data_IF_799902688954
#
_entry.id   IF_799902688954
#
_cell.length_a   1.000
_cell.length_b   1.000
_cell.length_c   1.000
_cell.angle_alpha   90.00
_cell.angle_beta   90.00
_cell.angle_gamma   90.00
#
_symmetry.space_group_name_H-M   'P 1'
#
loop_
_entity.id
_entity.type
_entity.pdbx_description
1 polymer ?
#
# COMPACT_ATOMS: atom_id res chain seq x y z
N UNK A 1 -16.47 -46.44 -32.50
CA UNK A 1 -15.90 -46.26 -33.47
C UNK A 1 -14.59 -45.40 -33.60
N UNK A 2 -13.30 -45.43 -33.13
CA UNK A 2 -12.80 -45.58 -34.19
C UNK A 2 -12.07 -43.96 -35.34
N UNK A 3 -11.16 -43.54 -34.86
CA UNK A 3 -10.14 -43.21 -35.38
C UNK A 3 -9.95 -42.54 -36.39
N UNK A 4 -8.96 -41.95 -36.96
CA UNK A 4 -8.83 -41.16 -38.08
C UNK A 4 -9.09 -39.25 -38.21
N UNK A 5 -8.50 -38.40 -38.39
CA UNK A 5 -6.74 -38.07 -39.08
C UNK A 5 -6.48 -37.07 -38.45
N UNK A 6 -5.30 -36.95 -38.17
CA UNK A 6 -3.94 -36.08 -38.03
C UNK A 6 -3.11 -35.52 -38.93
N UNK A 7 -3.67 -35.00 -39.56
CA UNK A 7 -2.86 -34.25 -41.01
C UNK A 7 -3.60 -32.83 -41.37
N UNK A 8 -2.64 -31.86 -40.89
CA UNK A 8 -2.57 -30.33 -41.45
C UNK A 8 -2.49 -29.16 -40.61
N UNK A 9 -0.59 -29.78 -40.35
CA UNK A 9 -0.07 -28.71 -39.80
C UNK A 9 1.09 -28.31 -40.57
N UNK A 10 1.16 -28.41 -41.79
CA UNK A 10 2.25 -28.05 -42.35
C UNK A 10 1.87 -27.62 -44.27
N UNK A 11 1.38 -26.16 -43.84
CA UNK A 11 0.92 -25.22 -44.82
C UNK A 11 1.17 -24.04 -44.70
N UNK A 12 2.11 -23.77 -44.08
CA UNK A 12 1.98 -22.21 -43.35
C UNK A 12 3.63 -21.93 -43.60
N UNK A 13 4.50 -22.14 -43.87
CA UNK A 13 6.04 -22.04 -44.19
C UNK A 13 5.68 -22.19 -45.81
N UNK A 14 6.49 -21.16 -46.34
CA UNK A 14 6.55 -20.41 -47.67
C UNK A 14 5.67 -19.33 -48.80
N UNK A 15 5.73 -18.42 -47.73
CA UNK A 15 5.13 -16.92 -48.84
C UNK A 15 5.74 -15.79 -48.03
N UNK A 16 6.97 -15.62 -47.80
CA UNK A 16 7.65 -14.45 -46.72
C UNK A 16 9.02 -14.26 -47.29
N UNK A 17 9.27 -14.32 -48.95
CA UNK A 17 10.86 -13.53 -49.10
C UNK A 17 10.15 -12.87 -50.78
N UNK A 18 10.51 -11.67 -50.56
CA UNK A 18 10.75 -10.49 -51.40
C UNK A 18 9.51 -9.47 -51.34
N UNK A 19 9.69 -8.66 -50.23
CA UNK A 19 9.45 -7.15 -50.18
C UNK A 19 10.84 -6.17 -50.79
N UNK A 20 10.73 -5.86 -51.33
CA UNK A 20 12.38 -5.11 -51.71
C UNK A 20 12.26 -4.02 -50.43
N UNK A 21 12.95 -4.03 -50.13
CA UNK A 21 13.63 -2.67 -49.10
C UNK A 21 13.36 -1.11 -49.87
N UNK A 22 12.42 -0.69 -49.74
CA UNK A 22 12.43 0.35 -50.41
C UNK A 22 12.95 1.39 -48.83
N UNK A 23 13.90 1.31 -48.72
CA UNK A 23 14.57 2.43 -47.86
C UNK A 23 14.47 4.02 -48.60
N UNK A 24 13.84 4.36 -47.76
CA UNK A 24 13.19 5.58 -48.85
C UNK A 24 14.83 6.07 -48.22
N UNK A 25 15.18 6.69 -49.36
CA UNK A 25 16.63 7.60 -48.85
C UNK A 25 16.16 9.05 -48.76
N UNK A 26 16.08 9.04 -47.19
CA UNK A 26 15.84 10.47 -46.64
C UNK A 26 16.71 11.22 -47.59
N UNK A 27 16.60 12.15 -48.21
CA UNK A 27 17.23 13.15 -48.78
C UNK A 27 17.38 14.18 -47.75
N UNK A 28 18.66 13.60 -46.41
CA UNK A 28 19.42 14.37 -45.41
C UNK A 28 19.60 16.37 -46.57
N UNK A 29 18.52 17.17 -46.41
CA UNK A 29 18.61 18.38 -46.53
C UNK A 29 19.24 18.80 -45.77
N UNK A 30 20.77 19.18 -46.54
CA UNK A 30 21.91 20.30 -45.51
C UNK A 30 21.43 21.40 -44.65
N UNK A 31 21.43 21.66 -43.26
CA UNK A 31 20.59 22.14 -42.60
C UNK A 31 21.49 24.13 -43.07
N UNK A 32 20.23 24.92 -42.67
CA UNK A 32 20.39 26.36 -43.04
C UNK A 32 21.48 27.16 -41.31
N UNK A 33 22.61 27.58 -41.97
CA UNK A 33 23.35 28.68 -40.89
C UNK A 33 23.24 29.42 -41.05
N UNK A 34 23.03 30.71 -39.53
CA UNK A 34 22.56 31.98 -39.89
C UNK A 34 23.74 32.61 -38.39
N UNK A 35 23.71 33.94 -38.91
CA UNK A 35 24.65 34.95 -37.78
C UNK A 35 23.57 35.94 -37.53
N UNK A 36 23.62 36.09 -36.17
CA UNK A 36 23.30 37.82 -36.05
C UNK A 36 23.99 38.54 -34.98
N UNK A 37 24.46 39.56 -35.74
CA UNK A 37 24.96 40.39 -34.04
C UNK A 37 23.35 40.65 -33.15
N UNK A 38 24.11 40.67 -31.37
CA UNK A 38 23.57 40.53 -30.84
C UNK A 38 23.98 41.40 -29.57
N UNK A 39 25.37 41.86 -29.84
CA UNK A 39 25.45 42.65 -28.66
C UNK A 39 27.15 43.53 -29.41
N UNK A 40 27.37 44.33 -28.58
CA UNK A 40 28.75 45.05 -28.99
C UNK A 40 29.98 44.88 -27.93
N UNK A 41 29.51 43.51 -27.32
CA UNK A 41 30.59 43.23 -26.67
C UNK A 41 31.85 42.68 -26.91
N UNK A 42 33.18 44.01 -26.75
CA UNK A 42 34.60 43.35 -27.93
C UNK A 42 35.27 42.04 -26.65
N UNK A 43 35.86 41.61 -27.24
CA UNK A 43 36.82 40.03 -26.49
C UNK A 43 37.74 39.80 -27.17
N UNK A 44 38.80 39.59 -26.15
CA UNK A 44 40.27 39.79 -27.15
C UNK A 44 41.03 37.60 -26.42
N UNK A 45 41.44 37.14 -27.09
CA UNK A 45 41.61 35.75 -27.07
C UNK A 45 42.84 35.42 -26.97
N UNK A 46 43.26 34.14 -26.78
CA UNK A 46 44.69 33.39 -27.77
C UNK A 46 43.75 32.20 -28.13
N UNK A 47 43.49 31.21 -29.39
CA UNK A 47 42.93 30.97 -30.29
C UNK A 47 43.77 29.53 -29.72
N UNK A 48 43.16 28.59 -29.23
CA UNK A 48 43.79 27.24 -29.00
C UNK A 48 43.80 26.41 -30.90
N UNK A 49 43.29 26.78 -31.37
CA UNK A 49 43.10 26.21 -33.07
C UNK A 49 44.32 26.57 -33.72
N UNK A 50 44.72 27.82 -33.56
CA UNK A 50 45.19 28.91 -34.76
C UNK A 50 46.71 28.65 -33.44
N UNK A 51 46.99 27.89 -32.46
CA UNK A 51 48.45 27.93 -32.11
C UNK A 51 48.96 29.03 -31.03
N UNK A 52 47.78 29.47 -30.23
CA UNK A 52 48.01 30.51 -29.60
C UNK A 52 47.81 31.92 -30.33
N UNK A 53 47.31 32.12 -31.78
CA UNK A 53 47.34 33.73 -31.62
C UNK A 53 46.35 34.09 -31.36
N UNK A 54 46.48 36.32 -31.18
CA UNK A 54 45.63 36.91 -30.75
C UNK A 54 44.42 37.09 -31.30
N UNK A 55 43.45 36.90 -31.67
CA UNK A 55 42.03 37.01 -31.85
C UNK A 55 40.72 38.11 -31.36
N UNK A 56 40.43 39.20 -31.57
CA UNK A 56 39.55 39.78 -31.56
C UNK A 56 37.99 40.06 -32.02
N UNK A 57 36.76 39.58 -30.94
CA UNK A 57 35.99 39.63 -31.40
C UNK A 57 35.08 40.90 -31.48
N UNK A 58 34.77 41.94 -32.72
CA UNK A 58 34.17 42.87 -32.55
C UNK A 58 32.66 43.20 -32.23
N UNK A 59 32.65 42.42 -31.24
CA UNK A 59 31.09 42.07 -31.47
C UNK A 59 30.62 40.72 -30.64
N UNK A 60 29.21 40.41 -29.83
CA UNK A 60 28.57 39.24 -29.78
C UNK A 60 27.65 38.77 -30.54
N UNK A 61 27.83 37.63 -31.21
CA UNK A 61 26.71 37.13 -32.85
C UNK A 61 26.38 35.70 -32.26
N UNK A 62 25.38 35.86 -32.46
CA UNK A 62 24.51 34.62 -32.22
C UNK A 62 24.32 33.43 -33.66
N UNK A 63 25.12 32.60 -33.14
CA UNK A 63 24.75 31.55 -34.40
C UNK A 63 23.34 30.42 -34.42
N UNK A 64 22.41 30.38 -35.37
CA UNK A 64 21.58 29.61 -35.56
C UNK A 64 21.84 28.46 -36.66
N UNK A 65 20.90 27.63 -36.12
CA UNK A 65 21.38 26.46 -37.18
C UNK A 65 19.43 26.01 -37.41
N UNK A 66 18.71 25.52 -38.63
CA UNK A 66 17.56 25.49 -38.70
C UNK A 66 16.46 26.57 -37.86
N UNK A 67 17.30 27.95 -37.64
CA UNK A 67 16.19 28.55 -36.65
C UNK A 67 16.66 28.50 -35.55
N UNK A 68 17.36 27.46 -34.78
CA UNK A 68 17.50 27.17 -33.44
C UNK A 68 18.77 27.61 -33.01
N UNK A 69 18.95 28.12 -32.16
CA UNK A 69 20.37 28.33 -30.98
C UNK A 69 21.08 27.39 -31.47
N UNK A 70 22.46 27.98 -31.87
CA UNK A 70 23.77 26.72 -31.92
C UNK A 70 24.91 27.67 -31.44
N UNK A 71 25.76 26.76 -31.07
CA UNK A 71 27.12 27.84 -30.54
C UNK A 71 28.30 26.86 -31.08
N UNK A 72 29.57 27.73 -31.39
CA UNK A 72 30.62 27.22 -32.22
C UNK A 72 31.65 26.90 -31.09
N UNK A 73 32.08 25.56 -31.89
CA UNK A 73 33.24 25.17 -31.16
C UNK A 73 34.29 24.66 -31.78
N UNK A 74 34.20 25.83 -33.02
CA UNK A 74 36.23 25.78 -33.42
C UNK A 74 36.25 27.62 -33.36
N UNK A 75 36.81 28.30 -32.10
CA UNK A 75 37.17 29.20 -32.54
C UNK A 75 38.16 30.12 -32.95
N UNK A 76 38.12 30.74 -33.75
CA UNK A 76 39.13 31.50 -35.03
C UNK A 76 39.12 31.25 -36.23
N UNK A 77 38.01 30.30 -36.73
CA UNK A 77 37.50 30.25 -37.92
C UNK A 77 36.59 31.13 -38.09
N UNK A 78 36.97 32.15 -39.48
CA UNK A 78 35.94 32.87 -39.74
C UNK A 78 34.42 32.31 -40.53
N UNK A 79 33.69 33.37 -39.94
CA UNK A 79 32.25 33.00 -40.79
C UNK A 79 32.29 33.58 -41.92
N UNK A 80 32.10 32.71 -43.24
CA UNK A 80 32.20 33.53 -44.30
C UNK A 80 30.52 33.60 -44.85
N UNK A 81 29.81 32.87 -44.46
CA UNK A 81 28.12 33.21 -45.10
C UNK A 81 27.43 32.26 -44.59
N UNK A 82 26.08 33.27 -44.18
CA UNK A 82 25.08 32.44 -43.85
C UNK A 82 24.34 31.94 -45.35
N UNK A 83 23.36 30.74 -44.83
CA UNK A 83 22.65 30.23 -45.86
C UNK A 83 22.34 28.35 -45.70
N UNK A 84 22.65 27.74 -46.77
CA UNK A 84 21.90 26.12 -46.61
C UNK A 84 24.16 25.57 -46.71
N UNK A 85 23.69 24.18 -46.53
CA UNK A 85 25.31 23.82 -46.29
C UNK A 85 25.54 23.06 -45.16
N UNK A 86 25.00 23.45 -44.47
CA UNK A 86 25.53 22.68 -42.81
C UNK A 86 25.36 21.49 -42.70
N UNK A 87 26.02 20.16 -42.94
CA UNK A 87 26.10 19.07 -43.17
C UNK A 87 25.90 18.54 -41.30
N UNK A 88 24.74 17.86 -40.92
CA UNK A 88 24.82 17.28 -39.51
C UNK A 88 25.88 16.26 -39.08
N UNK A 89 26.58 15.82 -37.76
CA UNK A 89 26.84 14.64 -37.81
C UNK A 89 26.61 14.73 -36.19
N UNK A 90 26.94 13.45 -35.28
CA UNK A 90 27.16 13.19 -34.15
C UNK A 90 28.55 13.88 -33.29
N UNK A 91 27.97 14.73 -32.09
CA UNK A 91 29.69 15.22 -31.81
C UNK A 91 29.85 14.34 -30.93
N UNK A 92 31.49 14.33 -31.19
CA UNK A 92 32.45 13.25 -30.76
C UNK A 92 33.71 13.64 -30.29
N UNK A 93 33.34 14.48 -28.78
CA UNK A 93 34.85 14.81 -27.78
C UNK A 93 34.27 14.61 -26.60
N UNK A 94 35.56 14.38 -25.97
CA UNK A 94 35.21 14.25 -24.73
C UNK A 94 34.89 15.38 -23.46
N UNK A 95 34.55 16.51 -24.16
CA UNK A 95 34.15 17.67 -23.46
C UNK A 95 32.65 17.52 -24.04
N UNK A 96 32.06 16.61 -24.77
CA UNK A 96 30.59 16.63 -24.96
C UNK A 96 29.66 17.54 -24.01
N UNK A 97 29.24 15.91 -23.13
CA UNK A 97 28.47 16.45 -22.19
C UNK A 97 28.41 17.72 -21.22
N UNK A 98 29.92 18.03 -20.71
CA UNK A 98 30.39 19.06 -20.33
C UNK A 98 29.66 20.20 -20.84
N UNK A 99 29.71 20.39 -21.92
CA UNK A 99 29.40 21.53 -23.14
C UNK A 99 28.02 21.67 -22.71
N UNK A 100 27.14 20.19 -23.36
CA UNK A 100 26.14 20.43 -23.10
C UNK A 100 25.70 21.30 -21.87
N UNK A 101 26.28 20.42 -20.40
CA UNK A 101 25.49 21.23 -19.45
C UNK A 101 25.62 22.83 -19.36
N UNK A 102 26.94 23.15 -20.08
CA UNK A 102 27.18 24.28 -19.82
C UNK A 102 26.05 25.09 -20.94
N UNK A 103 25.55 24.74 -21.80
CA UNK A 103 25.16 25.18 -23.02
C UNK A 103 23.29 24.82 -22.23
N UNK A 104 23.15 24.41 -21.18
CA UNK A 104 21.64 24.55 -20.70
C UNK A 104 21.57 25.02 -19.88
N UNK A 105 22.70 25.63 -18.41
CA UNK A 105 22.81 26.27 -17.53
C UNK A 105 23.29 27.40 -18.16
N UNK A 106 23.94 27.79 -18.82
CA UNK A 106 24.24 28.56 -19.43
C UNK A 106 22.96 29.85 -20.16
N UNK A 107 22.55 29.20 -21.04
CA UNK A 107 21.46 29.77 -22.47
C UNK A 107 20.59 29.47 -22.63
N UNK A 108 19.98 27.88 -22.27
CA UNK A 108 18.49 27.77 -22.77
C UNK A 108 17.78 27.81 -21.21
N UNK A 109 18.16 27.94 -20.18
CA UNK A 109 16.99 28.13 -18.58
C UNK A 109 17.10 29.41 -19.04
N UNK A 110 17.92 30.32 -19.26
CA UNK A 110 17.57 31.84 -19.47
C UNK A 110 18.00 32.04 -20.42
N UNK A 111 17.40 32.46 -22.17
CA UNK A 111 17.39 32.44 -23.48
C UNK A 111 17.56 34.53 -23.17
N UNK A 112 18.75 34.94 -23.40
CA UNK A 112 18.83 36.02 -23.95
C UNK A 112 20.22 36.47 -24.54
N UNK A 113 20.22 37.37 -24.90
CA UNK A 113 21.75 37.85 -25.80
C UNK A 113 23.37 37.86 -24.85
N UNK A 114 22.76 38.34 -23.87
CA UNK A 114 23.63 38.56 -22.81
C UNK A 114 24.31 36.77 -22.28
N UNK A 115 22.95 36.50 -21.67
CA UNK A 115 23.50 34.47 -21.70
C UNK A 115 24.19 33.61 -22.94
N UNK A 116 23.28 34.28 -23.73
CA UNK A 116 24.20 33.24 -24.98
C UNK A 116 25.67 34.18 -25.27
N UNK A 117 26.04 35.26 -24.75
CA UNK A 117 27.46 35.23 -25.68
C UNK A 117 28.48 34.77 -24.35
N UNK A 118 28.01 34.82 -23.02
CA UNK A 118 28.71 34.12 -21.44
C UNK A 118 28.65 33.16 -21.86
N UNK A 119 28.09 32.29 -22.69
CA UNK A 119 27.16 30.40 -22.56
C UNK A 119 28.74 30.18 -23.66
N UNK A 120 29.16 30.77 -24.96
CA UNK A 120 29.58 31.20 -26.21
C UNK A 120 31.28 31.41 -25.77
N UNK A 121 31.60 32.30 -24.45
CA UNK A 121 33.48 32.12 -23.79
C UNK A 121 33.07 31.29 -23.46
N UNK A 122 32.37 30.68 -22.53
CA UNK A 122 32.43 29.47 -21.73
C UNK A 122 32.76 28.27 -22.38
N UNK A 123 32.00 27.76 -23.47
CA UNK A 123 31.97 26.71 -24.80
C UNK A 123 33.80 27.05 -24.99
N UNK A 124 33.78 28.67 -25.73
CA UNK A 124 35.05 28.38 -25.93
C UNK A 124 36.52 28.21 -24.94
N UNK A 125 36.38 28.93 -23.72
CA UNK A 125 37.45 28.45 -22.68
C UNK A 125 37.74 27.03 -22.09
N UNK A 126 36.42 26.07 -22.00
CA UNK A 126 36.62 24.81 -22.10
C UNK A 126 37.29 23.79 -22.96
N UNK A 127 36.78 24.27 -24.55
CA UNK A 127 37.62 23.88 -25.67
C UNK A 127 38.96 23.97 -25.93
N UNK A 128 39.73 25.08 -24.53
CA UNK A 128 40.85 25.56 -24.42
C UNK A 128 41.64 26.43 -24.96
N UNK A 129 40.29 28.14 -25.59
CA UNK A 129 41.04 29.20 -25.55
C UNK A 129 41.38 29.98 -24.46
N UNK A 130 42.16 30.86 -24.36
CA UNK A 130 42.38 31.43 -23.11
C UNK A 130 41.90 32.86 -23.42
N UNK A 131 41.04 33.56 -22.59
CA UNK A 131 40.24 34.90 -22.80
C UNK A 131 41.21 35.79 -21.64
N UNK A 132 41.87 36.53 -22.97
CA UNK A 132 42.96 37.70 -22.18
C UNK A 132 41.98 38.91 -22.04
N UNK A 133 40.52 39.74 -22.69
CA UNK A 133 40.15 40.75 -21.74
C UNK A 133 38.55 40.38 -22.42
N UNK A 134 37.66 41.09 -21.97
CA UNK A 134 36.34 41.50 -22.30
C UNK A 134 35.30 42.20 -21.50
N UNK A 135 34.34 42.98 -22.76
CA UNK A 135 33.56 44.03 -22.23
C UNK A 135 32.29 43.18 -21.97
N UNK A 136 32.17 41.89 -21.87
CA UNK A 136 30.89 41.54 -21.55
C UNK A 136 30.33 41.54 -20.22
N UNK A 137 29.59 42.20 -19.70
CA UNK A 137 29.30 42.70 -18.09
C UNK A 137 29.55 41.32 -16.91
N UNK A 138 29.68 41.59 -15.94
CA UNK A 138 29.87 40.46 -15.03
C UNK A 138 29.96 38.91 -15.24
N UNK A 139 31.27 38.71 -16.56
CA UNK A 139 31.51 37.46 -17.09
C UNK A 139 32.26 37.00 -15.99
N UNK A 140 33.00 37.39 -15.18
CA UNK A 140 33.73 35.86 -14.02
C UNK A 140 32.61 35.46 -12.98
N UNK A 141 32.03 36.17 -12.64
CA UNK A 141 30.42 35.91 -11.86
C UNK A 141 29.74 35.34 -12.44
N UNK A 142 29.22 35.58 -13.45
CA UNK A 142 28.27 34.23 -14.41
C UNK A 142 28.91 33.41 -14.51
N UNK A 143 30.38 33.30 -15.22
CA UNK A 143 30.61 31.82 -15.68
C UNK A 143 31.04 31.07 -14.04
N UNK A 144 31.15 31.83 -13.45
CA UNK A 144 31.55 30.84 -11.58
C UNK A 144 30.00 30.32 -11.44
N UNK A 145 28.95 31.13 -11.43
CA UNK A 145 27.54 30.58 -11.16
C UNK A 145 27.13 29.37 -11.98
N UNK A 146 27.44 29.95 -13.73
CA UNK A 146 27.61 28.37 -14.11
C UNK A 146 27.99 27.42 -14.29
N UNK A 147 29.30 27.28 -14.37
CA UNK A 147 30.16 26.31 -13.74
C UNK A 147 30.03 25.82 -12.48
N UNK A 148 29.23 25.97 -11.58
CA UNK A 148 29.17 25.75 -9.94
C UNK A 148 27.71 24.73 -10.18
N UNK A 149 26.73 25.19 -11.34
CA UNK A 149 25.60 24.48 -11.55
C UNK A 149 25.76 23.51 -12.17
N UNK A 150 27.05 23.48 -13.47
CA UNK A 150 27.32 22.41 -14.16
C UNK A 150 27.94 21.02 -13.06
N UNK A 151 28.70 21.56 -12.25
CA UNK A 151 29.47 21.04 -11.18
C UNK A 151 28.57 20.00 -10.23
N UNK A 152 27.47 20.85 -10.21
CA UNK A 152 26.63 19.99 -9.11
C UNK A 152 25.19 19.73 -9.77
N UNK A 153 25.61 19.03 -11.06
CA UNK A 153 24.24 18.82 -11.93
C UNK A 153 23.96 17.16 -11.39
N UNK A 154 24.86 16.22 -10.91
CA UNK A 154 24.34 14.75 -10.18
C UNK A 154 24.50 15.02 -8.98
N UNK A 155 24.19 15.67 -8.61
CA UNK A 155 23.92 15.91 -6.92
C UNK A 155 22.78 15.47 -7.00
N UNK A 156 22.09 15.11 -6.14
CA UNK A 156 21.06 14.18 -5.88
C UNK A 156 19.95 14.79 -4.39
N UNK A 157 19.09 14.64 -3.97
CA UNK A 157 18.51 15.20 -2.96
C UNK A 157 18.52 13.95 -1.90
N UNK A 158 18.57 14.47 -0.84
CA UNK A 158 19.14 12.83 0.29
C UNK A 158 18.06 11.78 0.34
N UNK A 159 16.86 12.09 -0.10
CA UNK A 159 16.04 11.16 -0.38
C UNK A 159 15.41 10.14 -1.67
N UNK A 160 16.69 10.58 -2.56
CA UNK A 160 17.15 9.61 -4.00
C UNK A 160 16.54 8.06 -3.43
N UNK A 161 16.10 8.15 -4.30
CA UNK A 161 15.99 6.04 -4.43
C UNK A 161 15.34 5.44 -3.15
N UNK A 162 14.74 6.40 -1.98
CA UNK A 162 14.10 6.37 -1.24
C UNK A 162 12.95 5.24 -1.32
N UNK A 163 11.83 4.22 -0.94
CA UNK A 163 10.81 4.00 -0.04
C UNK A 163 10.27 4.65 0.68
N UNK A 164 9.35 4.95 0.50
CA UNK A 164 8.22 6.05 1.08
C UNK A 164 7.15 5.21 1.22
N UNK A 165 6.51 5.12 2.39
CA UNK A 165 5.68 4.09 3.21
C UNK A 165 4.63 5.57 3.77
N UNK A 166 3.48 4.86 3.47
CA UNK A 166 1.76 6.04 3.70
C UNK A 166 0.62 5.45 4.54
N UNK A 167 0.44 5.88 5.07
CA UNK A 167 -1.18 5.88 5.35
C UNK A 167 -2.15 6.55 4.32
N UNK A 168 -3.62 6.18 3.71
CA UNK A 168 -4.26 6.89 2.91
C UNK A 168 -5.09 8.29 4.16
N UNK A 169 -4.65 9.62 3.88
CA UNK A 169 -5.50 10.58 4.40
C UNK A 169 -4.28 11.09 4.96
N UNK A 170 -3.19 10.60 5.53
CA UNK A 170 -1.83 10.97 5.89
C UNK A 170 -0.55 11.46 5.25
N UNK A 171 0.10 12.71 5.31
CA UNK A 171 1.27 13.36 4.90
C UNK A 171 2.25 12.98 5.75
N UNK A 172 3.61 12.94 4.65
CA UNK A 172 4.89 13.25 4.99
C UNK A 172 5.12 14.89 4.85
N UNK A 173 6.73 14.99 5.20
CA UNK A 173 7.25 16.04 4.75
C UNK A 173 8.28 15.49 4.32
N UNK A 174 9.12 15.46 3.32
CA UNK A 174 10.89 15.28 3.10
C UNK A 174 11.33 16.47 3.47
N UNK A 175 12.97 16.43 4.00
CA UNK A 175 13.65 17.33 3.55
C UNK A 175 15.21 16.90 3.29
N UNK A 176 15.26 17.72 1.99
CA UNK A 176 16.58 17.47 1.07
C UNK A 176 17.82 18.47 2.38
N UNK A 177 18.50 17.57 2.59
CA UNK A 177 19.94 18.05 3.18
C UNK A 177 21.17 18.31 2.58
N UNK A 178 20.61 17.95 0.80
CA UNK A 178 21.98 18.28 0.22
C UNK A 178 21.51 19.64 -0.56
N UNK A 179 19.65 20.33 -0.25
CA UNK A 179 19.68 21.18 -0.52
C UNK A 179 19.19 21.83 -2.29
N UNK A 180 19.77 20.62 -2.66
CA UNK A 180 19.23 20.80 -4.57
C UNK A 180 18.47 20.10 -4.97
N UNK A 181 16.79 20.17 -4.18
CA UNK A 181 15.96 19.66 -4.53
C UNK A 181 15.26 20.89 -5.32
N UNK A 182 15.18 21.91 -5.61
CA UNK A 182 14.85 22.61 -6.25
C UNK A 182 15.37 23.04 -7.78
N UNK A 183 17.18 22.27 -8.08
CA UNK A 183 16.88 21.92 -9.24
C UNK A 183 16.03 20.98 -9.76
N UNK A 184 15.24 20.75 -9.16
CA UNK A 184 14.17 19.45 -9.99
C UNK A 184 12.81 19.51 -10.22
N UNK A 185 12.70 20.75 -11.51
CA UNK A 185 11.61 21.72 -12.02
C UNK A 185 10.14 20.31 -12.29
N UNK A 186 10.69 19.51 -12.76
CA UNK A 186 9.52 18.99 -14.13
C UNK A 186 9.53 17.86 -13.12
N UNK A 187 7.57 17.39 -13.11
CA UNK A 187 7.44 16.11 -12.05
C UNK A 187 7.11 15.31 -13.53
N UNK A 188 8.09 14.45 -13.50
CA UNK A 188 8.27 13.02 -14.55
C UNK A 188 7.09 12.46 -14.04
N UNK A 189 6.73 11.78 -13.28
CA UNK A 189 5.78 10.50 -12.88
C UNK A 189 5.26 10.52 -11.47
N UNK A 190 4.47 10.01 -11.52
CA UNK A 190 3.56 10.50 -10.19
C UNK A 190 2.69 9.17 -9.74
N UNK A 191 2.97 8.21 -10.65
CA UNK A 191 2.45 6.57 -10.89
C UNK A 191 1.29 6.33 -9.46
N UNK A 192 1.70 6.63 -8.43
CA UNK A 192 1.06 6.20 -7.06
C UNK A 192 0.01 7.20 -6.89
N UNK A 193 -0.04 7.86 -7.88
CA UNK A 193 -1.40 9.54 -8.10
C UNK A 193 -0.96 9.91 -6.28
N UNK A 194 -0.37 10.51 -5.85
CA UNK A 194 0.14 11.32 -4.65
C UNK A 194 -0.76 12.77 -4.97
N UNK A 195 -0.91 13.36 -3.88
CA UNK A 195 -0.82 14.92 -3.90
C UNK A 195 0.71 15.29 -3.57
N UNK A 196 1.28 15.97 -4.35
CA UNK A 196 2.94 16.32 -4.39
C UNK A 196 2.90 17.88 -4.07
N UNK A 197 3.55 18.36 -3.17
CA UNK A 197 3.72 19.73 -2.99
C UNK A 197 5.07 20.17 -2.73
N UNK A 198 5.62 20.92 -3.57
CA UNK A 198 7.05 21.43 -3.31
C UNK A 198 7.51 22.54 -2.84
N UNK A 199 8.33 23.01 -1.77
CA UNK A 199 8.39 24.23 -1.67
C UNK A 199 9.87 24.40 -1.56
N UNK A 200 10.56 25.10 -1.92
CA UNK A 200 12.11 24.80 -1.62
C UNK A 200 12.81 24.24 -1.49
N UNK A 201 13.49 23.47 -0.50
CA UNK A 201 14.19 22.17 0.13
C UNK A 201 13.20 21.41 0.80
N UNK A 202 11.73 21.00 0.68
CA UNK A 202 10.58 20.06 0.71
C UNK A 202 9.73 19.52 0.14
N UNK A 203 9.85 18.54 0.02
CA UNK A 203 8.54 17.60 -0.73
C UNK A 203 7.43 17.19 0.51
N UNK A 204 6.46 17.61 0.45
CA UNK A 204 5.25 17.24 1.13
C UNK A 204 4.49 16.11 0.01
N UNK A 205 4.43 14.91 0.40
CA UNK A 205 3.49 13.80 0.07
C UNK A 205 2.28 13.45 0.56
N UNK A 206 0.96 13.32 0.06
CA UNK A 206 -0.25 13.14 1.02
C UNK A 206 -0.66 12.08 -0.27
N UNK A 207 -0.64 10.51 0.66
CA UNK A 207 -1.46 9.82 0.28
C UNK A 207 -3.39 10.38 0.07
N UNK A 208 -4.04 10.30 -0.86
CA UNK A 208 -5.91 10.46 -1.02
C UNK A 208 -6.26 8.70 -1.12
N UNK A 209 -7.31 8.68 -1.02
CA UNK A 209 -8.19 7.30 -1.62
C UNK A 209 -8.15 7.17 -2.98
N UNK A 210 -8.25 7.95 -3.92
CA UNK A 210 -7.43 7.25 -5.23
C UNK A 210 -6.14 6.95 -5.66
N UNK A 211 -5.23 7.20 -4.61
CA UNK A 211 -3.84 6.89 -4.43
C UNK A 211 -3.76 5.29 -4.72
N UNK A 212 -2.60 4.77 -5.28
CA UNK A 212 -2.36 3.18 -5.47
C UNK A 212 -1.43 2.83 -4.52
N UNK A 213 -1.63 1.03 -4.09
CA UNK A 213 -0.74 0.95 -2.78
C UNK A 213 0.42 0.68 -3.74
N UNK A 214 0.93 0.83 -4.81
CA UNK A 214 2.66 0.91 -5.19
C UNK A 214 2.57 1.86 -6.60
N UNK A 215 4.01 2.76 -6.57
CA UNK A 215 4.21 3.40 -7.65
C UNK A 215 5.38 4.17 -7.19
N UNK A 216 5.58 4.92 -8.02
CA UNK A 216 7.00 6.12 -8.44
C UNK A 216 6.94 7.11 -8.39
N UNK A 217 7.34 8.32 -7.34
CA UNK A 217 7.51 9.72 -7.76
C UNK A 217 8.67 9.83 -8.82
N UNK A 218 8.89 10.76 -9.50
CA UNK A 218 9.89 11.02 -10.19
C UNK A 218 9.79 12.26 -10.80
N UNK A 219 10.65 13.40 -10.22
CA UNK A 219 11.52 14.68 -10.49
C UNK A 219 12.80 14.62 -11.58
N UNK A 220 12.96 15.65 -12.64
CA UNK A 220 13.99 15.74 -13.92
C UNK A 220 14.16 17.11 -13.45
N UNK A 221 15.28 17.56 -13.50
CA UNK A 221 15.85 18.83 -13.94
C UNK A 221 15.65 19.41 -15.52
N UNK A 222 15.74 18.51 -16.06
CA UNK A 222 15.50 18.68 -17.63
C UNK A 222 14.35 18.75 -18.51
N UNK A 223 13.27 19.39 -18.83
CA UNK A 223 12.31 18.93 -19.82
C UNK A 223 12.71 18.08 -20.97
N UNK A 224 12.22 17.08 -21.23
CA UNK A 224 12.53 15.51 -22.65
C UNK A 224 12.42 16.80 -23.73
N UNK A 225 12.18 17.97 -23.99
CA UNK A 225 13.03 18.73 -25.29
C UNK A 225 14.40 18.58 -25.52
N UNK A 226 14.73 18.91 -24.00
CA UNK A 226 16.29 19.46 -23.59
C UNK A 226 17.50 18.02 -23.77
N UNK A 227 16.91 16.85 -23.27
CA UNK A 227 17.47 15.53 -23.80
C UNK A 227 17.27 15.20 -24.77
N UNK A 228 18.79 14.40 -25.67
CA UNK A 228 18.75 13.51 -26.95
C UNK A 228 20.36 14.09 -27.28
N UNK A 229 20.45 13.53 -28.73
CA UNK A 229 21.54 13.84 -29.17
C UNK A 229 22.07 14.98 -29.58
N UNK A 230 23.74 15.34 -29.15
CA UNK A 230 24.07 16.28 -29.29
C UNK A 230 24.44 16.45 -30.95
N UNK A 231 24.41 17.34 -32.05
CA UNK A 231 24.57 17.49 -33.25
C UNK A 231 25.36 18.71 -33.18
N UNK A 232 26.79 18.35 -33.95
CA UNK A 232 27.29 19.29 -34.59
C UNK A 232 27.23 19.70 -36.54
N UNK A 233 26.60 20.97 -36.49
CA UNK A 233 27.16 21.07 -38.26
C UNK A 233 28.27 21.64 -38.71
N UNK A 234 28.57 21.16 -40.03
CA UNK A 234 29.82 21.47 -40.61
C UNK A 234 29.36 22.07 -41.72
N UNK A 235 30.05 22.68 -42.41
CA UNK A 235 30.24 23.06 -43.70
C UNK A 235 31.75 23.36 -44.10
N UNK A 236 32.52 23.15 -45.47
CA UNK A 236 33.85 23.36 -45.42
C UNK A 236 33.77 25.02 -45.96
N UNK A 237 35.16 25.35 -44.70
CA UNK A 237 35.50 27.05 -44.73
C UNK A 237 34.94 27.61 -43.68
N UNK A 238 33.74 27.06 -43.21
CA UNK A 238 33.37 27.34 -42.36
C UNK A 238 33.60 27.02 -40.53
N UNK A 239 33.31 27.87 -39.39
CA UNK A 239 33.05 27.00 -38.31
C UNK A 239 32.31 25.60 -38.22
N UNK A 240 32.78 25.53 -37.35
CA UNK A 240 31.34 23.48 -36.93
C UNK A 240 30.32 24.53 -35.66
N UNK A 241 29.05 24.17 -35.76
CA UNK A 241 28.19 24.86 -35.25
C UNK A 241 27.28 23.78 -34.29
N UNK A 242 27.38 23.39 -33.10
CA UNK A 242 27.23 22.53 -31.86
C UNK A 242 25.66 22.98 -31.47
N UNK A 243 24.82 21.93 -31.75
CA UNK A 243 23.36 21.80 -30.96
C UNK A 243 23.36 21.24 -29.33
N UNK A 244 23.90 21.51 -29.00
CA UNK A 244 23.70 20.96 -27.39
C UNK A 244 22.44 20.20 -27.13
N UNK A 245 22.55 18.77 -26.76
CA UNK A 245 21.22 18.43 -25.43
C UNK A 245 21.98 17.58 -24.98
N UNK A 246 20.85 17.72 -23.67
CA UNK A 246 21.81 16.69 -22.17
C UNK A 246 21.59 15.36 -22.64
N UNK A 247 22.60 14.35 -22.35
CA UNK A 247 22.48 12.97 -22.49
C UNK A 247 21.41 12.26 -21.53
N UNK A 248 21.05 12.76 -20.56
CA UNK A 248 19.52 12.56 -19.75
C UNK A 248 19.05 13.80 -19.33
N UNK A 249 17.95 13.78 -18.50
CA UNK A 249 17.20 14.99 -17.76
C UNK A 249 17.25 15.15 -16.41
N UNK A 250 18.56 14.40 -15.94
CA UNK A 250 19.40 14.45 -14.67
C UNK A 250 17.47 14.03 -13.54
N UNK A 251 17.50 12.66 -13.19
CA UNK A 251 16.28 12.23 -12.36
C UNK A 251 16.93 12.22 -10.84
N UNK A 252 15.60 12.11 -10.15
CA UNK A 252 15.69 11.71 -8.54
C UNK A 252 14.55 10.84 -8.30
N UNK A 253 14.04 9.85 -7.96
CA UNK A 253 13.58 8.47 -7.78
C UNK A 253 12.57 8.41 -6.20
N UNK A 254 11.49 8.23 -5.92
CA UNK A 254 11.04 7.51 -5.16
C UNK A 254 10.19 6.44 -5.30
N UNK A 255 10.15 5.37 -4.50
CA UNK A 255 9.25 4.45 -4.49
C UNK A 255 7.84 4.57 -3.91
N UNK A 256 6.92 4.50 -3.67
CA UNK A 256 5.78 4.74 -3.33
C UNK A 256 4.93 3.42 -2.78
N UNK A 257 4.50 3.60 -1.36
CA UNK A 257 3.94 2.14 -1.11
C UNK A 257 2.76 2.82 -0.02
N UNK A 258 1.18 2.13 -0.73
CA UNK A 258 0.27 3.13 0.45
C UNK A 258 -0.21 2.20 0.92
N UNK A 259 -0.86 2.61 2.01
CA UNK A 259 -1.23 1.00 2.83
C UNK A 259 -3.24 1.87 2.69
N UNK A 260 -3.80 1.44 1.89
CA UNK A 260 -5.34 1.78 1.42
C UNK A 260 -6.40 1.08 2.38
N UNK A 261 -5.89 -0.07 3.28
CA UNK A 261 -6.90 -1.10 3.05
C UNK A 261 -6.39 -1.33 4.79
N UNK A 262 -7.13 -1.84 5.62
CA UNK A 262 -7.14 -2.42 7.02
C UNK A 262 -7.73 -3.92 7.15
N UNK A 263 -8.18 -4.15 8.47
CA UNK A 263 -8.65 -5.24 9.14
C UNK A 263 -9.49 -5.44 10.15
N UNK A 264 -10.42 -6.54 10.69
CA UNK A 264 -11.14 -6.44 11.83
C UNK A 264 -10.89 -7.98 12.20
N UNK A 265 -10.36 -8.24 13.34
CA UNK A 265 -10.30 -9.97 13.84
C UNK A 265 -11.18 -9.35 15.01
N UNK A 266 -12.45 -10.34 15.28
CA UNK A 266 -13.10 -10.45 16.40
C UNK A 266 -12.93 -12.13 16.78
N UNK A 267 -12.91 -12.20 18.32
CA UNK A 267 -12.31 -13.38 18.86
C UNK A 267 -13.35 -13.58 19.97
N UNK A 268 -14.10 -14.83 20.14
CA UNK A 268 -14.93 -14.82 20.32
C UNK A 268 -14.68 -16.21 21.32
N UNK A 269 -14.94 -16.19 23.13
CA UNK A 269 -14.43 -16.67 23.89
C UNK A 269 -15.83 -16.89 24.67
N UNK A 270 -15.39 -18.49 25.34
CA UNK A 270 -16.26 -18.91 26.53
C UNK A 270 -16.57 -18.21 27.81
N UNK A 271 -17.16 -17.26 28.28
CA UNK A 271 -17.03 -16.65 29.65
C UNK A 271 -16.86 -17.19 30.46
N UNK A 272 -17.02 -18.37 31.54
CA UNK A 272 -16.86 -19.23 32.19
C UNK A 272 -15.59 -19.53 31.89
N UNK A 273 -14.98 -20.39 30.56
CA UNK A 273 -13.83 -21.17 30.84
C UNK A 273 -12.39 -20.28 30.18
N UNK A 274 -12.88 -18.25 29.32
CA UNK A 274 -11.66 -18.17 28.57
C UNK A 274 -11.21 -18.87 27.65
N UNK A 275 -11.85 -20.16 27.15
CA UNK A 275 -11.47 -20.69 25.99
C UNK A 275 -12.29 -19.89 24.50
N UNK A 276 -11.53 -20.24 23.56
CA UNK A 276 -12.20 -19.96 22.28
C UNK A 276 -13.57 -21.08 21.84
N UNK A 277 -14.19 -19.95 21.09
CA UNK A 277 -15.70 -20.52 20.94
C UNK A 277 -15.31 -20.72 19.27
N UNK A 278 -15.34 -21.93 18.93
CA UNK A 278 -15.85 -22.06 17.51
C UNK A 278 -17.48 -21.98 17.09
N UNK A 279 -17.19 -22.20 16.09
CA UNK A 279 -18.66 -22.16 15.77
C UNK A 279 -20.09 -21.40 15.74
N UNK A 280 -19.79 -19.78 15.93
CA UNK A 280 -20.25 -18.79 16.08
C UNK A 280 -20.26 -18.04 14.89
N UNK A 281 -21.69 -17.46 14.53
CA UNK A 281 -21.77 -16.50 13.26
C UNK A 281 -21.93 -15.71 13.59
N UNK A 282 -21.14 -15.02 12.89
CA UNK A 282 -20.61 -13.16 12.78
C UNK A 282 -21.03 -12.23 11.41
N UNK A 283 -22.01 -11.78 11.31
CA UNK A 283 -22.38 -10.96 10.57
C UNK A 283 -21.42 -9.45 10.61
N UNK A 284 -20.86 -9.34 9.38
CA UNK A 284 -20.07 -7.86 8.82
C UNK A 284 -20.98 -7.46 7.66
N UNK A 285 -21.16 -6.52 8.09
CA UNK A 285 -21.99 -5.33 6.82
C UNK A 285 -21.34 -4.28 6.86
N UNK A 286 -21.09 -3.76 5.81
CA UNK A 286 -19.65 -2.56 5.45
C UNK A 286 -20.34 -2.35 4.05
N UNK A 287 -20.31 -1.04 3.24
CA UNK A 287 -20.27 -0.91 2.13
C UNK A 287 -21.16 -1.07 1.06
N UNK A 288 -22.21 -1.38 1.87
CA UNK A 288 -23.86 -2.41 1.21
C UNK A 288 -23.22 -3.46 1.18
N UNK A 289 -22.62 -4.11 1.46
CA UNK A 289 -22.26 -5.46 1.50
C UNK A 289 -22.49 -6.43 3.04
N UNK A 290 -22.38 -7.53 2.98
CA UNK A 290 -22.98 -8.53 3.77
C UNK A 290 -22.32 -9.16 3.99
N UNK A 291 -21.45 -10.08 4.67
CA UNK A 291 -20.62 -11.21 5.00
C UNK A 291 -20.29 -11.40 6.34
N UNK A 292 -20.92 -13.25 6.25
CA UNK A 292 -21.43 -13.64 7.23
C UNK A 292 -19.83 -14.77 7.47
N UNK A 293 -19.49 -14.67 8.50
CA UNK A 293 -17.73 -15.59 8.93
C UNK A 293 -18.43 -16.68 9.97
N UNK A 294 -18.24 -17.89 10.19
CA UNK A 294 -18.06 -18.92 11.25
C UNK A 294 -17.11 -18.47 11.93
N UNK A 295 -16.36 -17.86 13.20
CA UNK A 295 -15.61 -18.34 13.97
C UNK A 295 -14.96 -20.09 14.36
N UNK A 296 -13.48 -19.99 14.05
CA UNK A 296 -12.67 -20.86 13.85
C UNK A 296 -12.90 -21.69 15.02
N UNK A 297 -11.84 -22.45 14.81
CA UNK A 297 -11.37 -23.62 16.35
C UNK A 297 -10.74 -22.61 17.23
N UNK A 298 -10.16 -21.37 16.90
CA UNK A 298 -9.40 -20.47 17.22
C UNK A 298 -10.66 -19.18 18.11
N UNK A 299 -11.28 -19.56 17.48
CA UNK A 299 -12.43 -18.13 17.76
C UNK A 299 -12.54 -17.42 17.38
N UNK A 300 -11.97 -17.25 15.96
CA UNK A 300 -11.95 -16.17 14.84
C UNK A 300 -13.05 -16.31 14.16
N UNK A 301 -12.98 -15.16 13.78
CA UNK A 301 -13.56 -14.57 12.52
C UNK A 301 -12.90 -13.28 12.72
N UNK A 302 -12.75 -13.12 10.99
CA UNK A 302 -11.72 -12.13 10.36
C UNK A 302 -12.47 -11.40 9.16
N UNK A 303 -12.39 -10.07 8.93
CA UNK A 303 -12.44 -9.64 7.72
C UNK A 303 -11.20 -8.11 7.11
N UNK A 304 -10.87 -9.07 6.32
CA UNK A 304 -9.59 -8.29 5.48
C UNK A 304 -9.78 -7.40 4.53
N UNK A 305 -8.22 -6.76 4.23
CA UNK A 305 -8.45 -5.79 2.66
C UNK A 305 -9.72 -4.84 3.06
N UNK A 306 -10.22 -4.47 3.77
CA UNK A 306 -11.43 -3.20 3.49
C UNK A 306 -10.80 -2.02 3.85
N UNK A 307 -11.43 -1.20 2.36
CA UNK A 307 -10.42 0.08 2.61
C UNK A 307 -10.67 0.85 3.73
N UNK A 308 -9.62 1.28 4.09
CA UNK A 308 -9.86 2.65 5.38
C UNK A 308 -10.99 3.73 5.22
N UNK A 309 -11.46 4.31 5.89
CA UNK A 309 -12.68 5.00 6.34
C UNK A 309 -13.75 4.22 5.92
N UNK A 310 -13.71 2.96 6.10
CA UNK A 310 -15.22 2.18 5.73
C UNK A 310 -15.57 1.73 7.25
N UNK A 311 -16.90 2.12 7.54
CA UNK A 311 -18.03 1.74 8.57
C UNK A 311 -18.24 0.10 8.48
N UNK A 312 -17.70 -0.75 9.43
CA UNK A 312 -18.38 -1.44 9.57
C UNK A 312 -18.95 -2.10 10.94
N UNK A 313 -20.66 -2.33 10.47
CA UNK A 313 -21.12 -3.47 11.73
C UNK A 313 -20.93 -4.76 11.59
N UNK A 314 -20.81 -4.96 12.88
CA UNK A 314 -20.60 -6.69 13.37
C UNK A 314 -21.48 -6.54 14.29
N UNK A 315 -22.08 -7.84 13.90
CA UNK A 315 -23.35 -8.44 14.79
C UNK A 315 -23.41 -9.90 14.96
N UNK A 316 -23.51 -10.17 16.36
CA UNK A 316 -23.67 -12.11 16.34
C UNK A 316 -25.09 -12.47 16.22
N UNK A 317 -24.74 -13.19 14.67
CA UNK A 317 -26.27 -13.46 14.66
C UNK A 317 -26.84 -15.38 15.10
N UNK A 318 -25.65 -15.83 15.57
CA UNK A 318 -25.85 -17.26 15.79
C UNK A 318 -24.82 -17.88 16.87
N UNK A 319 -25.01 -18.13 17.91
CA UNK A 319 -24.22 -18.38 19.53
C UNK A 319 -23.71 -19.80 18.46
N UNK A 320 -22.04 -20.55 19.57
CA UNK A 320 -22.19 -21.47 19.50
C UNK A 320 -23.16 -22.64 20.01
N UNK A 321 -23.39 -23.85 19.68
CA UNK A 321 -24.06 -24.46 20.81
C UNK A 321 -24.05 -24.66 22.00
N UNK A 322 -24.97 -25.28 22.91
CA UNK A 322 -24.81 -24.78 24.33
C UNK A 322 -24.50 -23.25 24.86
N UNK A 323 -24.57 -22.42 24.15
CA UNK A 323 -24.81 -21.10 24.39
C UNK A 323 -25.48 -20.00 23.78
N UNK A 324 -25.95 -19.46 25.11
CA UNK A 324 -26.88 -17.93 24.86
C UNK A 324 -26.51 -16.70 23.58
N UNK A 325 -26.97 -16.80 22.69
CA UNK A 325 -26.92 -15.16 21.68
C UNK A 325 -27.30 -14.43 22.79
N UNK A 326 -26.45 -13.35 22.75
CA UNK A 326 -26.35 -12.00 23.55
C UNK A 326 -26.64 -11.32 22.45
N UNK A 327 -26.63 -11.29 21.18
CA UNK A 327 -27.52 -9.94 19.91
C UNK A 327 -26.48 -9.14 19.57
N UNK A 328 -25.26 -8.87 20.33
CA UNK A 328 -24.00 -8.34 20.76
C UNK A 328 -23.66 -7.97 18.96
N UNK A 329 -23.94 -6.06 18.85
CA UNK A 329 -23.55 -5.66 17.89
C UNK A 329 -22.79 -4.30 18.18
N UNK A 330 -21.80 -4.12 17.39
CA UNK A 330 -20.61 -3.05 17.42
C UNK A 330 -20.57 -2.53 16.05
N UNK A 331 -20.48 -1.09 15.91
CA UNK A 331 -19.67 -0.22 14.71
C UNK A 331 -18.54 0.14 14.93
N UNK A 332 -17.58 -0.22 13.75
CA UNK A 332 -16.28 0.59 14.20
C UNK A 332 -16.37 0.87 12.51
N UNK A 333 -14.86 1.57 12.51
CA UNK A 333 -14.43 2.53 11.49
C UNK A 333 -12.91 1.59 10.96
N UNK A 334 -12.41 1.30 9.95
CA UNK A 334 -11.48 0.61 9.69
C UNK A 334 -10.77 1.88 9.33
N UNK A 335 -8.91 1.44 10.12
CA UNK A 335 -7.77 2.21 9.55
C UNK A 335 -6.80 1.26 8.85
N UNK A 336 -6.30 2.31 8.32
CA UNK A 336 -5.30 1.49 7.27
C UNK A 336 -4.25 1.33 8.02
N UNK A 337 -3.60 0.20 7.23
CA UNK A 337 -2.15 -0.81 7.71
C UNK A 337 -2.72 -1.51 9.21
N UNK A 338 -4.04 -1.10 9.48
CA UNK A 338 -4.45 -1.53 10.99
C UNK A 338 -5.62 -2.84 11.20
N UNK A 339 -4.66 -3.63 12.31
CA UNK A 339 -6.09 -4.90 12.42
C UNK A 339 -6.95 -4.03 13.60
N UNK A 340 -7.94 -4.22 13.68
CA UNK A 340 -9.00 -3.70 14.64
C UNK A 340 -9.16 -5.04 15.49
N UNK A 341 -8.66 -5.30 16.69
CA UNK A 341 -9.37 -6.63 17.46
C UNK A 341 -10.35 -6.58 18.63
N UNK A 342 -11.22 -7.11 18.33
CA UNK A 342 -12.56 -7.15 19.31
C UNK A 342 -12.53 -8.46 19.86
N UNK A 343 -13.04 -8.55 21.07
CA UNK A 343 -13.00 -9.67 21.80
C UNK A 343 -14.59 -9.94 22.92
N UNK A 344 -16.10 -11.18 22.35
CA UNK A 344 -16.91 -10.82 22.44
C UNK A 344 -16.57 -12.24 23.45
N UNK A 345 -17.71 -12.29 24.78
CA UNK A 345 -17.90 -13.87 25.27
C UNK A 345 -19.37 -13.88 24.95
N UNK A 346 -19.39 -15.35 25.42
CA UNK A 346 -21.01 -16.33 25.54
C UNK A 346 -21.31 -16.49 27.07
N UNK A 347 -22.65 -17.19 27.09
CA UNK A 347 -22.72 -17.99 28.96
C UNK A 347 -23.08 -19.13 27.92
N UNK A 348 -22.54 -20.55 28.80
CA UNK A 348 -22.89 -21.45 28.33
C UNK A 348 -24.68 -21.24 28.62
N UNK A 349 -25.16 -21.81 27.90
CA UNK A 349 -26.96 -22.15 28.02
C UNK A 349 -26.85 -23.17 29.58
N UNK A 350 -27.85 -23.02 30.31
CA UNK A 350 -28.26 -23.07 31.21
C UNK A 350 -29.38 -23.66 31.77
N UNK A 351 -29.78 -24.96 32.19
CA UNK A 351 -31.62 -24.84 32.76
C UNK A 351 -31.76 -25.14 34.03
N UNK A 352 -32.89 -24.53 34.52
CA UNK A 352 -33.28 -25.27 36.14
C UNK A 352 -34.37 -26.52 35.98
N UNK A 353 -33.77 -27.31 36.94
CA UNK A 353 -35.23 -28.60 37.19
C UNK A 353 -36.14 -27.80 38.18
N UNK A 354 -37.01 -28.57 38.68
CA UNK A 354 -37.69 -28.37 39.73
C UNK A 354 -38.23 -29.93 40.20
N UNK A 355 -37.73 -30.19 41.37
CA UNK A 355 -37.93 -31.71 42.15
C UNK A 355 -39.29 -31.84 43.27
N UNK A 356 -40.05 -32.46 42.99
CA UNK A 356 -40.94 -32.97 44.09
C UNK A 356 -40.98 -34.12 44.00
N UNK A 357 -40.85 -34.55 45.69
CA UNK A 357 -40.98 -36.08 46.09
C UNK A 357 -42.13 -36.46 47.07
N UNK A 358 -42.73 -37.11 46.80
CA UNK A 358 -44.27 -37.50 47.23
C UNK A 358 -43.64 -39.29 48.00
N UNK A 359 -44.39 -39.67 48.68
CA UNK A 359 -44.04 -40.37 49.65
C UNK A 359 -45.45 -40.92 50.28
N UNK A 360 -45.70 -42.86 50.29
CA UNK A 360 -46.96 -43.35 50.32
C UNK A 360 -46.87 -42.82 52.14
N UNK A 361 -47.45 -42.44 52.81
CA UNK A 361 -47.78 -42.27 54.18
C UNK A 361 -48.79 -42.72 54.65
N UNK A 362 -49.28 -43.38 55.92
CA UNK A 362 -50.58 -43.30 56.56
C UNK A 362 -51.29 -42.17 56.54
N UNK A 363 -52.12 -41.93 56.07
CA UNK A 363 -53.35 -41.03 56.14
C UNK A 363 -54.64 -41.08 57.14
N UNK A 364 -55.05 -42.20 57.51
CA UNK A 364 -55.87 -42.64 57.66
C UNK A 364 -55.96 -43.77 58.69
N UNK A 365 -56.98 -44.18 59.80
CA UNK A 365 -57.01 -45.48 60.62
C UNK A 365 -58.47 -46.02 60.36
N UNK A 366 -58.94 -46.89 59.51
CA UNK A 366 -60.07 -47.42 59.07
C UNK A 366 -60.26 -48.26 60.13
N UNK A 367 -61.63 -48.80 60.73
CA UNK A 367 -61.97 -49.83 61.51
C UNK A 367 -62.73 -50.90 60.59
N UNK A 368 -62.28 -52.43 61.08
CA UNK A 368 -63.11 -53.26 60.30
C UNK A 368 -63.52 -54.49 61.02
N UNK A 369 -64.57 -54.93 61.32
CA UNK A 369 -64.70 -55.99 61.63
C UNK A 369 -64.68 -57.30 60.78
N UNK A 370 -63.44 -58.09 61.36
CA UNK A 370 -63.58 -59.33 60.73
C UNK A 370 -63.91 -60.71 61.60
N UNK A 371 -63.83 -61.70 60.65
CA UNK A 371 -63.76 -63.29 61.52
C UNK A 371 -63.40 -63.61 62.57
N UNK A 372 -61.67 -62.94 62.74
CA UNK A 372 -60.71 -62.78 63.51
C UNK A 372 -60.84 -61.50 65.64
N UNK A 373 -61.74 -60.92 64.59
CA UNK A 373 -62.21 -59.27 65.66
C UNK A 373 -62.36 -58.34 64.87
N UNK A 374 -62.14 -57.38 65.82
CA UNK A 374 -61.76 -55.56 65.12
C UNK A 374 -60.13 -55.47 64.35
N UNK A 375 -60.00 -55.19 63.66
CA UNK A 375 -58.70 -54.91 62.80
C UNK A 375 -58.81 -53.62 63.08
N UNK A 376 -57.41 -52.76 63.47
CA UNK A 376 -56.88 -51.22 62.63
C UNK A 376 -56.57 -51.76 61.43
N UNK A 377 -56.92 -51.26 60.31
CA UNK A 377 -55.75 -50.65 59.19
C UNK A 377 -55.66 -49.51 58.79
N UNK A 378 -54.18 -48.89 58.38
CA UNK A 378 -54.03 -48.51 58.23
C UNK A 378 -53.87 -47.77 56.78
N UNK A 379 -54.85 -46.94 56.09
CA UNK A 379 -55.30 -46.13 54.57
C UNK A 379 -53.92 -45.49 54.80
N UNK A 380 -53.46 -45.16 53.37
CA UNK A 380 -52.02 -44.83 52.66
C UNK A 380 -52.19 -43.92 51.44
N UNK A 381 -51.68 -42.57 51.28
CA UNK A 381 -52.21 -41.74 50.70
C UNK A 381 -50.31 -41.23 49.84
N UNK A 382 -50.40 -40.44 49.09
CA UNK A 382 -49.27 -39.58 48.54
C UNK A 382 -49.49 -38.38 49.40
N UNK A 383 -48.27 -37.82 49.93
CA UNK A 383 -47.82 -36.79 51.04
C UNK A 383 -46.43 -36.40 50.71
N UNK A 384 -46.40 -35.23 50.25
CA UNK A 384 -44.57 -34.47 50.22
C UNK A 384 -43.76 -35.17 51.45
N UNK A 385 -42.64 -35.49 50.71
CA UNK A 385 -41.62 -36.46 51.61
C UNK A 385 -40.60 -35.28 51.93
N UNK A 386 -40.21 -35.16 52.65
CA UNK A 386 -39.27 -34.38 53.44
C UNK A 386 -37.77 -34.98 53.83
N UNK A 387 -36.64 -34.28 53.63
CA UNK A 387 -35.49 -34.99 54.13
C UNK A 387 -34.91 -36.25 53.08
N UNK A 388 -35.70 -36.49 52.04
CA UNK A 388 -35.01 -37.11 50.68
C UNK A 388 -33.78 -36.21 50.22
N UNK A 389 -32.69 -37.21 49.85
CA UNK A 389 -31.45 -36.95 49.49
C UNK A 389 -31.44 -37.51 47.82
N UNK A 390 -30.93 -36.45 47.37
CA UNK A 390 -30.79 -37.06 45.30
C UNK A 390 -29.53 -37.05 44.98
N UNK A 391 -28.56 -37.74 44.22
CA UNK A 391 -27.45 -37.41 43.53
C UNK A 391 -27.88 -37.13 42.03
N UNK A 392 -28.08 -36.38 41.77
CA UNK A 392 -28.08 -35.40 40.63
C UNK A 392 -26.79 -36.43 39.57
N UNK A 393 -27.13 -37.03 38.45
CA UNK A 393 -26.13 -37.58 37.74
C UNK A 393 -25.98 -37.36 36.36
N UNK A 394 -25.11 -36.74 35.46
CA UNK A 394 -25.37 -36.90 34.35
C UNK A 394 -25.42 -38.24 33.65
N UNK A 395 -26.79 -38.12 32.77
CA UNK A 395 -26.69 -39.53 32.06
C UNK A 395 -26.29 -39.72 30.79
N UNK A 396 -25.18 -39.18 30.56
CA UNK A 396 -24.36 -39.11 29.40
C UNK A 396 -23.41 -38.28 29.43
N UNK A 397 -22.74 -38.21 28.50
CA UNK A 397 -21.40 -36.87 28.54
C UNK A 397 -22.32 -35.58 27.86
N UNK A 398 -22.03 -34.69 29.00
CA UNK A 398 -22.69 -33.11 28.35
C UNK A 398 -21.58 -32.23 28.23
N UNK A 399 -21.73 -31.67 26.85
CA UNK A 399 -20.99 -31.23 25.94
C UNK A 399 -21.20 -29.84 26.09
N UNK A 400 -20.44 -28.79 25.86
CA UNK A 400 -21.40 -27.22 25.70
C UNK A 400 -19.88 -26.83 24.72
N UNK A 401 -20.24 -26.76 23.08
CA UNK A 401 -19.51 -26.17 22.34
C UNK A 401 -18.48 -26.97 21.77
N UNK A 402 -18.86 -28.60 21.93
CA UNK A 402 -17.90 -29.44 22.01
C UNK A 402 -16.87 -29.77 22.89
N UNK A 403 -16.79 -29.09 24.29
CA UNK A 403 -15.85 -29.05 25.38
C UNK A 403 -17.09 -30.23 26.20
N UNK A 404 -16.47 -31.21 26.78
CA UNK A 404 -16.83 -31.80 27.94
C UNK A 404 -17.30 -30.95 29.22
N UNK A 405 -17.78 -31.09 29.59
CA UNK A 405 -18.42 -30.67 31.29
C UNK A 405 -18.56 -31.52 32.13
N UNK A 406 -19.62 -32.64 31.81
CA UNK A 406 -19.26 -33.45 32.63
C UNK A 406 -19.31 -35.11 31.94
N UNK A 407 -19.16 -36.38 32.86
CA UNK A 407 -18.74 -37.75 31.87
C UNK A 407 -20.16 -38.03 32.22
N UNK A 408 -20.46 -39.20 31.80
CA UNK A 408 -21.70 -40.06 31.87
C UNK A 408 -21.39 -40.52 33.32
N UNK A 409 -22.22 -40.74 34.03
CA UNK A 409 -22.23 -41.07 35.75
C UNK A 409 -22.06 -40.33 36.65
N UNK A 410 -21.34 -38.90 36.04
CA UNK A 410 -20.92 -38.37 37.27
C UNK A 410 -21.84 -37.85 38.22
N UNK A 411 -21.72 -37.45 39.11
CA UNK A 411 -22.80 -36.74 40.40
C UNK A 411 -22.21 -35.11 40.03
N UNK A 412 -22.95 -34.20 39.53
CA UNK A 412 -23.28 -32.94 39.52
C UNK A 412 -23.79 -32.00 40.44
N UNK A 413 -24.42 -32.62 41.04
CA UNK A 413 -25.18 -32.40 42.27
C UNK A 413 -25.90 -33.44 43.72
N UNK A 414 -25.29 -32.98 45.02
CA UNK A 414 -26.45 -33.29 45.84
C UNK A 414 -27.98 -32.56 46.13
N UNK A 415 -28.87 -33.01 45.96
CA UNK A 415 -29.63 -31.77 46.61
C UNK A 415 -31.01 -32.40 47.81
N UNK A 416 -31.50 -32.27 48.58
CA UNK A 416 -32.39 -32.41 49.65
C UNK A 416 -33.69 -31.91 49.60
N UNK A 417 -35.05 -32.64 49.68
CA UNK A 417 -36.06 -32.18 49.69
C UNK A 417 -36.43 -31.22 51.18
N UNK A 418 -37.24 -30.37 51.08
CA UNK A 418 -37.77 -29.61 52.46
C UNK A 418 -39.07 -30.22 52.71
N UNK A 419 -39.55 -29.18 53.60
CA UNK A 419 -40.65 -29.97 54.11
C UNK A 419 -41.99 -30.09 53.33
N UNK A 420 -42.22 -29.30 51.98
CA UNK A 420 -43.20 -29.38 51.13
C UNK A 420 -42.78 -30.18 50.14
N UNK A 421 -41.48 -31.04 50.45
CA UNK A 421 -41.37 -32.22 49.48
C UNK A 421 -40.52 -31.72 48.45
N UNK A 422 -40.12 -30.44 48.63
CA UNK A 422 -39.04 -30.02 46.83
C UNK A 422 -37.68 -29.60 47.54
N UNK A 423 -37.36 -29.50 46.29
CA UNK A 423 -35.98 -29.18 46.55
C UNK A 423 -36.07 -27.47 45.72
N UNK A 424 -35.84 -26.86 46.82
CA UNK A 424 -36.32 -25.37 46.93
C UNK A 424 -34.71 -24.52 45.73
N UNK A 425 -33.24 -25.81 46.43
CA UNK A 425 -32.35 -24.86 46.19
C UNK A 425 -31.36 -25.66 44.80
N UNK A 426 -32.42 -25.50 43.96
CA UNK A 426 -31.95 -26.32 42.71
C UNK A 426 -30.92 -25.74 42.19
N UNK A 427 -29.42 -26.07 41.62
CA UNK A 427 -28.65 -25.92 41.14
C UNK A 427 -29.43 -25.65 39.12
N UNK A 428 -28.31 -24.98 38.77
CA UNK A 428 -28.68 -24.59 37.27
C UNK A 428 -27.75 -25.67 36.71
N UNK A 429 -28.45 -26.48 35.78
CA UNK A 429 -27.44 -27.42 35.13
C UNK A 429 -27.12 -27.33 33.45
N UNK A 430 -26.09 -27.58 32.53
CA UNK A 430 -25.91 -27.08 31.31
C UNK A 430 -27.04 -28.30 31.00
N UNK A 431 -27.74 -27.81 29.58
CA UNK A 431 -28.08 -28.99 28.68
C UNK A 431 -28.13 -29.75 28.24
N UNK A 432 -28.73 -31.20 28.37
CA UNK A 432 -28.55 -32.25 28.62
C UNK A 432 -29.16 -33.52 29.71
N UNK A 433 -28.84 -34.68 29.22
CA UNK A 433 -29.99 -35.98 29.65
C UNK A 433 -29.09 -35.81 31.58
N UNK A 434 -30.04 -36.27 32.38
CA UNK A 434 -29.86 -35.68 33.75
C UNK A 434 -30.42 -37.02 34.46
N UNK A 435 -30.09 -38.18 35.09
CA UNK A 435 -30.61 -38.72 36.88
C UNK A 435 -31.10 -38.44 37.67
N UNK A 436 -31.46 -38.55 38.24
CA UNK A 436 -31.93 -37.91 39.73
C UNK A 436 -31.83 -39.26 40.49
N UNK A 437 -31.15 -39.63 41.64
CA UNK A 437 -30.90 -41.29 42.26
C UNK A 437 -31.13 -40.90 43.87
N UNK A 438 -31.87 -41.75 44.19
CA UNK A 438 -32.51 -41.69 45.47
C UNK A 438 -31.03 -42.08 46.32
N UNK A 439 -30.05 -41.34 47.11
CA UNK A 439 -29.23 -41.36 48.14
C UNK A 439 -29.84 -41.98 49.58
N UNK A 440 -30.23 -41.48 50.04
CA UNK A 440 -31.21 -41.46 51.27
C UNK A 440 -32.48 -41.49 51.36
N UNK A 441 -33.50 -41.93 51.96
CA UNK A 441 -34.94 -41.26 52.58
C UNK A 441 -34.74 -41.54 54.21
N UNK A 442 -35.84 -40.52 54.28
CA UNK A 442 -36.27 -40.64 55.92
C UNK A 442 -36.56 -41.92 56.50
N UNK A 443 -36.26 -42.09 57.92
CA UNK A 443 -36.95 -43.57 58.21
C UNK A 443 -37.96 -43.87 58.11
N UNK A 444 -38.46 -44.85 57.93
CA UNK A 444 -40.08 -45.58 57.89
C UNK A 444 -39.99 -45.22 55.92
N UNK A 445 -39.14 -45.19 55.19
CA UNK A 445 -38.90 -45.57 53.65
C UNK A 445 -38.27 -46.41 53.27
N UNK A 446 -39.06 -46.50 52.01
CA UNK A 446 -37.68 -47.60 51.27
C UNK A 446 -37.33 -46.84 50.18
N UNK A 447 -36.03 -46.84 49.55
CA UNK A 447 -35.22 -46.28 48.81
C UNK A 447 -35.55 -46.98 47.76
N UNK A 448 -36.19 -45.96 46.49
CA UNK A 448 -36.36 -46.42 44.92
C UNK A 448 -35.24 -46.45 44.25
N UNK A 449 -34.49 -47.64 44.08
CA UNK A 449 -33.44 -48.07 43.58
C UNK A 449 -33.89 -47.51 42.13
#
# INVERSE_FOLDING_TARGET
MKKVNKLINRLLLFVLITLPLITSASSVYAAEGSFYKIGDWVSTWHSKLLNGTHWTEQGSNMMTVDGNPAFCIEHGIPVTEPGAGFEPSELSIPEKDRLALIAYYGYQTNPNALSYTITQHIIWETLGNELLTTQVPNYQAEKQRILNQVNAHNIKPSFDNQTIELNVGESITLNDSNGVLNKYKVLASNSANLNVEKSGNTLKLMAKAASKETGTLQYDIANKNDVGTTFVYHKKGQQRLAKFKLNSAGSFGLTIKVNLNGHVKLKKVDETTGKALANTKIKFEYAGQTKEVTTKENGLAELRDIKAGTKVKITEIQAADGFVNKGLSQEIVIEPNKTIEITWNNQPQMGLLKLTKLGKQPVELTSLNSEYGFIQQLEYDQAPLANVVFDLKAAEDILVGGTKRYVKGEVVATVTTNNDGVVENMPQLFLGKYVAVEKSVPAGFIINH
#
